data_IF_294424202165
#
_entry.id   IF_294424202165
#
_cell.length_a   1.000
_cell.length_b   1.000
_cell.length_c   1.000
_cell.angle_alpha   90.00
_cell.angle_beta   90.00
_cell.angle_gamma   90.00
#
_symmetry.space_group_name_H-M   'P 1'
#
loop_
_entity.id
_entity.type
_entity.pdbx_description
1 polymer ?
#
# COMPACT_ATOMS: atom_id res chain seq x y z
N UNK A 1 87.23 52.92 94.61
CA UNK A 1 87.17 53.26 93.68
C UNK A 1 86.78 51.98 92.71
N UNK A 2 87.04 50.47 93.48
CA UNK A 2 86.59 49.23 93.04
C UNK A 2 85.00 48.91 92.55
N UNK A 3 84.05 49.34 93.46
CA UNK A 3 82.58 49.21 93.63
C UNK A 3 82.01 50.08 92.79
N UNK A 4 81.98 51.07 92.45
CA UNK A 4 81.61 52.07 91.81
C UNK A 4 82.01 51.38 89.87
N UNK A 5 82.84 51.10 89.63
CA UNK A 5 83.14 50.40 88.55
C UNK A 5 82.53 49.17 88.26
N UNK A 6 82.33 48.40 89.35
CA UNK A 6 81.52 47.22 89.29
C UNK A 6 80.18 47.47 89.18
N UNK A 7 79.14 48.62 89.56
CA UNK A 7 78.45 49.03 89.47
C UNK A 7 77.80 49.54 88.10
N UNK A 8 78.64 50.07 87.26
CA UNK A 8 79.13 50.63 86.04
C UNK A 8 79.02 49.40 85.03
N UNK A 9 79.55 48.57 85.77
CA UNK A 9 79.84 47.40 84.42
C UNK A 9 78.09 46.29 84.85
N UNK A 10 77.71 46.38 85.63
CA UNK A 10 76.25 45.64 86.40
C UNK A 10 75.37 46.82 84.74
N UNK A 11 75.34 47.92 85.21
CA UNK A 11 74.26 48.64 84.84
C UNK A 11 74.51 48.95 82.57
N UNK A 12 75.27 48.56 82.78
CA UNK A 12 76.29 47.86 81.00
C UNK A 12 75.46 47.06 80.91
N UNK A 13 75.52 46.20 81.50
CA UNK A 13 74.92 44.54 80.75
C UNK A 13 73.41 44.40 81.00
N UNK A 14 73.18 45.81 82.30
CA UNK A 14 71.47 45.71 82.01
C UNK A 14 71.13 46.03 80.99
N UNK A 15 71.10 47.11 80.61
CA UNK A 15 71.59 48.15 79.47
C UNK A 15 71.24 47.46 77.74
N UNK A 16 72.69 46.58 78.14
CA UNK A 16 72.73 45.40 76.65
C UNK A 16 72.08 44.29 76.95
N UNK A 17 71.31 43.70 77.81
CA UNK A 17 69.74 42.96 77.92
C UNK A 17 68.62 43.64 77.52
N UNK A 18 68.47 44.95 78.16
CA UNK A 18 67.60 45.24 77.75
C UNK A 18 67.69 45.35 76.12
N UNK A 19 68.25 46.43 76.11
CA UNK A 19 68.00 46.72 74.04
C UNK A 19 68.31 45.01 73.53
N UNK A 20 68.65 44.14 73.84
CA UNK A 20 68.60 42.25 73.47
C UNK A 20 67.23 42.41 73.14
N UNK A 21 66.50 42.13 74.25
CA UNK A 21 64.95 41.97 74.82
C UNK A 21 64.49 43.03 74.21
N UNK A 22 64.34 44.47 73.44
CA UNK A 22 63.54 45.34 72.52
C UNK A 22 63.95 44.98 71.37
N UNK A 23 65.07 44.17 70.64
CA UNK A 23 65.28 43.73 69.98
C UNK A 23 64.70 42.52 69.13
N UNK A 24 64.45 41.52 70.18
CA UNK A 24 63.46 40.31 69.75
C UNK A 24 62.02 41.04 69.93
N UNK A 25 61.79 41.97 70.65
CA UNK A 25 60.27 42.27 70.64
C UNK A 25 60.02 43.06 69.73
N UNK A 26 60.71 43.65 68.53
CA UNK A 26 60.82 44.24 68.07
C UNK A 26 60.38 43.27 66.34
N UNK A 27 61.29 41.88 66.34
CA UNK A 27 61.87 40.96 65.49
C UNK A 27 60.34 40.14 65.33
N UNK A 28 59.85 39.93 66.83
CA UNK A 28 58.69 39.43 66.99
C UNK A 28 57.47 40.43 66.58
N UNK A 29 56.89 41.27 67.23
CA UNK A 29 56.17 42.34 66.41
C UNK A 29 56.41 42.22 64.76
N UNK A 30 57.60 42.15 64.23
CA UNK A 30 57.55 42.17 62.60
C UNK A 30 56.93 40.57 61.88
N UNK A 31 57.22 39.82 62.54
CA UNK A 31 56.99 38.68 62.13
C UNK A 31 55.03 38.46 62.27
N UNK A 32 54.50 38.77 63.63
CA UNK A 32 53.23 38.89 63.75
C UNK A 32 52.64 39.67 63.02
N UNK A 33 53.28 40.87 62.36
CA UNK A 33 52.83 41.83 61.53
C UNK A 33 52.71 40.91 60.30
N UNK A 34 53.04 39.90 59.83
CA UNK A 34 53.87 39.46 58.26
C UNK A 34 52.74 38.54 58.07
N UNK A 35 52.43 37.88 59.65
CA UNK A 35 51.40 37.11 59.53
C UNK A 35 50.35 37.37 59.88
N UNK A 36 50.17 38.19 60.13
CA UNK A 36 48.18 38.70 59.84
C UNK A 36 48.15 39.19 58.41
N UNK A 37 49.31 40.03 57.72
CA UNK A 37 49.43 40.11 56.43
C UNK A 37 49.02 38.98 55.86
N UNK A 38 49.77 37.66 56.12
CA UNK A 38 49.62 36.55 54.84
C UNK A 38 48.24 35.92 55.33
N UNK A 39 47.31 36.12 56.84
CA UNK A 39 46.20 35.44 57.09
C UNK A 39 44.85 36.23 56.34
N UNK A 40 45.27 37.52 56.22
CA UNK A 40 44.44 38.65 55.13
C UNK A 40 44.62 38.30 53.97
N UNK A 41 45.45 38.10 53.29
CA UNK A 41 45.60 37.71 51.91
C UNK A 41 44.78 36.50 51.68
N UNK A 42 44.96 34.74 52.92
CA UNK A 42 44.39 33.57 52.37
C UNK A 42 43.18 33.85 52.67
N UNK A 43 42.39 34.41 53.41
CA UNK A 43 40.79 34.96 53.76
C UNK A 43 40.31 35.79 52.48
N UNK A 44 41.09 36.54 51.88
CA UNK A 44 40.28 37.40 51.20
C UNK A 44 40.83 36.33 49.38
N UNK A 45 41.31 35.31 49.50
CA UNK A 45 41.54 34.31 48.23
C UNK A 45 40.44 33.35 48.59
N UNK A 46 40.29 32.82 49.73
CA UNK A 46 39.11 31.76 50.28
C UNK A 46 37.83 32.55 49.95
N UNK A 47 37.65 34.18 49.66
CA UNK A 47 36.49 34.55 49.91
C UNK A 47 36.23 34.78 48.57
N UNK A 48 37.46 34.32 47.39
CA UNK A 48 36.97 34.60 46.24
C UNK A 48 37.16 33.23 45.36
N UNK A 49 37.58 32.23 45.80
CA UNK A 49 37.52 30.74 45.23
C UNK A 49 36.38 29.88 46.11
N UNK A 50 35.82 29.95 47.06
CA UNK A 50 35.11 29.49 47.45
C UNK A 50 33.71 29.83 47.20
N UNK A 51 32.68 28.84 46.56
CA UNK A 51 31.28 28.95 46.11
C UNK A 51 30.94 29.11 47.10
N UNK A 52 29.73 30.32 46.90
CA UNK A 52 28.86 30.62 47.97
C UNK A 52 27.90 29.28 48.73
N UNK A 53 27.77 29.24 49.65
CA UNK A 53 26.95 28.19 50.20
C UNK A 53 25.60 28.08 49.79
N UNK A 54 24.81 29.57 49.83
CA UNK A 54 23.72 29.66 49.24
C UNK A 54 23.26 29.58 47.52
N UNK A 55 24.74 29.32 46.96
CA UNK A 55 24.49 29.19 45.46
C UNK A 55 24.84 27.80 44.94
N UNK A 56 26.00 27.18 45.76
CA UNK A 56 25.70 25.63 45.87
C UNK A 56 24.54 25.39 46.06
N UNK A 57 23.61 25.57 47.43
CA UNK A 57 22.38 24.97 47.76
C UNK A 57 21.35 25.27 46.77
N UNK A 58 21.40 26.91 45.94
CA UNK A 58 20.37 26.57 44.70
C UNK A 58 20.48 26.03 43.37
N UNK A 59 21.91 25.72 43.10
CA UNK A 59 22.05 24.98 42.07
C UNK A 59 21.81 23.26 42.41
N UNK A 60 22.36 23.19 43.62
CA UNK A 60 21.82 21.50 44.23
C UNK A 60 20.54 21.49 43.89
N UNK A 61 19.91 22.13 44.64
CA UNK A 61 18.22 22.05 44.38
C UNK A 61 17.60 21.90 42.84
N UNK A 62 17.95 22.85 42.58
CA UNK A 62 17.67 22.92 40.76
C UNK A 62 17.99 21.65 40.43
N UNK A 63 19.32 20.94 40.62
CA UNK A 63 19.55 19.66 39.97
C UNK A 63 18.96 18.64 40.42
N UNK A 64 18.66 18.87 41.98
CA UNK A 64 18.05 17.93 42.81
C UNK A 64 16.59 17.38 42.24
N UNK A 65 15.88 18.51 41.35
CA UNK A 65 14.70 18.33 40.47
C UNK A 65 14.63 17.66 39.44
N UNK A 66 16.33 16.81 39.04
CA UNK A 66 16.11 15.99 37.97
C UNK A 66 15.04 14.25 38.28
N UNK A 67 15.03 14.74 40.06
CA UNK A 67 13.94 13.40 40.01
C UNK A 67 12.26 13.77 39.63
N UNK A 68 12.18 15.07 39.45
CA UNK A 68 11.10 15.45 38.14
C UNK A 68 11.13 15.28 36.42
N UNK A 69 12.27 15.26 36.18
CA UNK A 69 12.76 14.61 35.13
C UNK A 69 12.63 12.96 35.02
N UNK A 70 13.08 12.05 35.60
CA UNK A 70 12.61 10.85 36.15
C UNK A 70 11.50 10.33 36.00
N UNK A 71 10.20 11.60 36.55
CA UNK A 71 8.99 11.44 36.48
C UNK A 71 8.57 11.54 35.52
N UNK A 72 9.01 12.74 34.32
CA UNK A 72 8.31 13.29 33.31
C UNK A 72 8.33 12.03 32.16
N UNK A 73 8.72 11.32 31.76
CA UNK A 73 8.71 10.11 30.95
C UNK A 73 9.28 8.85 31.76
N UNK A 74 8.54 8.01 32.65
CA UNK A 74 9.30 7.00 33.42
C UNK A 74 9.75 5.52 32.32
N UNK A 75 10.99 6.38 32.35
CA UNK A 75 12.01 5.24 31.34
C UNK A 75 11.28 3.83 31.16
N UNK A 76 11.11 3.35 32.47
CA UNK A 76 10.33 1.72 32.49
C UNK A 76 8.80 1.76 31.78
N UNK A 77 8.56 2.93 31.77
CA UNK A 77 6.78 2.63 31.01
C UNK A 77 7.06 3.00 29.57
N UNK A 78 7.81 3.60 28.98
CA UNK A 78 8.74 3.84 27.50
C UNK A 78 8.87 2.34 27.69
N UNK A 79 9.90 1.43 28.23
CA UNK A 79 10.46 0.65 27.26
C UNK A 79 9.34 -0.84 27.60
N UNK A 80 8.60 -0.73 28.44
CA UNK A 80 7.40 -1.60 28.21
C UNK A 80 6.34 -1.22 27.17
N UNK A 81 5.72 0.02 26.52
CA UNK A 81 5.07 0.48 25.43
C UNK A 81 5.94 -0.32 24.40
N UNK A 82 7.75 -0.12 24.48
CA UNK A 82 8.31 -0.28 23.41
C UNK A 82 7.97 -1.95 23.28
N UNK A 83 7.96 -2.70 24.13
CA UNK A 83 7.78 -3.79 24.23
C UNK A 83 6.85 -4.04 23.77
N UNK A 84 5.38 -3.90 24.60
CA UNK A 84 4.04 -4.60 23.96
C UNK A 84 3.99 -3.99 22.54
N UNK A 85 4.50 -3.06 21.97
CA UNK A 85 4.48 -2.60 20.59
C UNK A 85 5.26 -3.30 19.81
N UNK A 86 6.33 -3.96 20.00
CA UNK A 86 6.90 -4.93 19.23
C UNK A 86 6.75 -6.64 19.37
N UNK A 87 6.31 -6.82 20.87
CA UNK A 87 5.08 -7.88 20.63
C UNK A 87 4.44 -8.38 19.95
N UNK A 88 3.30 -7.33 19.76
CA UNK A 88 2.05 -6.64 18.94
C UNK A 88 2.80 -6.90 17.29
N UNK A 89 3.45 -6.36 16.91
CA UNK A 89 3.86 -6.40 15.47
C UNK A 89 4.23 -7.88 15.33
N UNK A 90 5.26 -8.55 16.29
CA UNK A 90 5.28 -10.11 15.78
C UNK A 90 3.93 -10.69 15.49
N UNK A 91 3.73 -11.05 16.38
CA UNK A 91 2.20 -11.48 16.80
C UNK A 91 1.49 -11.38 15.74
N UNK A 92 1.28 -9.97 15.04
CA UNK A 92 0.53 -9.38 13.45
C UNK A 92 1.60 -9.79 12.46
N UNK A 93 2.62 -9.88 12.03
CA UNK A 93 3.50 -10.73 11.53
C UNK A 93 3.01 -12.52 11.29
N UNK A 94 3.05 -12.82 12.84
CA UNK A 94 3.04 -14.46 12.50
C UNK A 94 1.53 -14.88 12.15
N UNK A 95 0.97 -13.81 12.33
CA UNK A 95 -1.14 -14.72 11.71
C UNK A 95 -0.82 -13.69 10.42
N UNK A 96 0.07 -12.95 9.84
CA UNK A 96 0.45 -12.72 8.57
C UNK A 96 0.41 -13.56 7.77
N UNK A 97 1.56 -14.57 7.63
CA UNK A 97 2.22 -15.45 7.46
C UNK A 97 1.69 -16.75 7.35
N UNK A 98 0.62 -17.26 8.30
CA UNK A 98 -0.12 -18.12 8.08
C UNK A 98 -1.10 -17.52 7.54
N UNK A 99 -1.16 -16.67 7.24
CA UNK A 99 -2.80 -15.84 6.28
C UNK A 99 -2.42 -16.22 4.43
N UNK A 100 -0.65 -15.77 4.35
CA UNK A 100 -0.27 -16.15 3.55
C UNK A 100 -0.23 -17.54 2.78
N UNK A 101 0.41 -18.21 3.44
CA UNK A 101 0.19 -19.47 3.85
C UNK A 101 -1.37 -20.71 3.04
N UNK A 102 -2.22 -19.84 4.38
CA UNK A 102 -3.47 -20.31 3.74
C UNK A 102 -4.00 -20.21 2.39
N UNK A 103 -3.75 -18.79 2.10
CA UNK A 103 -4.01 -18.13 0.32
C UNK A 103 -3.47 -18.93 -0.22
N UNK A 104 -1.93 -19.34 -0.44
CA UNK A 104 -1.45 -19.86 -1.25
C UNK A 104 -2.09 -21.43 -1.25
N UNK A 105 -2.44 -22.33 -0.27
CA UNK A 105 -2.60 -23.21 -0.20
C UNK A 105 -4.88 -23.45 -1.38
N UNK A 106 -5.24 -22.24 -0.87
CA UNK A 106 -6.39 -22.39 -1.19
C UNK A 106 -6.56 -22.05 -2.70
N UNK A 107 -5.37 -21.24 -3.43
CA UNK A 107 -5.13 -20.82 -4.93
C UNK A 107 -4.69 -22.45 -5.50
N UNK A 108 -3.70 -23.37 -4.73
CA UNK A 108 -3.61 -24.51 -5.47
C UNK A 108 -4.60 -25.41 -5.21
N UNK A 109 -5.53 -25.37 -4.33
CA UNK A 109 -6.74 -26.22 -4.57
C UNK A 109 -7.64 -25.80 -5.18
N UNK A 110 -7.84 -24.59 -5.46
CA UNK A 110 -8.51 -23.98 -7.13
C UNK A 110 -8.06 -24.07 -7.91
N UNK A 111 -6.85 -24.25 -8.25
CA UNK A 111 -5.76 -24.47 -9.38
C UNK A 111 -6.21 -26.04 -10.10
N UNK A 112 -6.09 -27.09 -8.50
CA UNK A 112 -6.20 -28.23 -9.06
C UNK A 112 -7.96 -28.95 -9.36
N UNK A 113 -9.41 -27.85 -8.34
CA UNK A 113 -10.65 -28.36 -8.87
C UNK A 113 -10.79 -27.65 -10.17
N UNK A 114 -9.92 -26.53 -10.95
CA UNK A 114 -9.96 -25.98 -12.46
C UNK A 114 -9.54 -27.15 -13.21
N UNK A 115 -8.89 -27.57 -12.88
CA UNK A 115 -7.81 -28.58 -13.70
C UNK A 115 -8.57 -29.97 -14.08
N UNK A 116 -8.88 -30.48 -12.67
CA UNK A 116 -10.11 -31.34 -12.86
C UNK A 116 -11.18 -31.72 -12.95
N UNK A 117 -12.29 -30.51 -13.13
CA UNK A 117 -13.02 -30.17 -13.99
C UNK A 117 -13.39 -30.00 -15.08
N UNK A 118 -11.94 -29.38 -15.94
CA UNK A 118 -11.82 -29.31 -17.34
C UNK A 118 -11.22 -30.68 -17.98
N UNK A 119 -11.82 -31.27 -18.55
CA UNK A 119 -11.28 -32.46 -19.23
C UNK A 119 -11.15 -31.57 -20.56
N UNK A 120 -9.51 -31.47 -20.69
CA UNK A 120 -8.96 -31.07 -21.47
C UNK A 120 -8.86 -32.10 -22.64
N UNK A 121 -8.97 -33.57 -22.48
CA UNK A 121 -8.89 -34.07 -23.88
C UNK A 121 -10.12 -34.29 -24.17
N UNK A 122 -11.43 -34.14 -23.65
CA UNK A 122 -12.79 -34.19 -24.14
C UNK A 122 -13.11 -32.72 -25.04
N UNK A 123 -12.45 -31.65 -24.46
CA UNK A 123 -12.52 -30.26 -24.93
C UNK A 123 -11.67 -30.16 -26.23
N UNK A 124 -10.12 -30.47 -26.19
CA UNK A 124 -9.57 -31.29 -27.81
C UNK A 124 -10.09 -31.70 -28.43
N UNK A 125 -10.64 -33.24 -28.29
CA UNK A 125 -11.34 -33.60 -28.80
C UNK A 125 -12.51 -32.94 -30.00
N UNK A 126 -13.39 -32.64 -29.28
CA UNK A 126 -14.56 -31.37 -29.34
C UNK A 126 -14.12 -30.31 -30.27
N UNK A 127 -12.57 -29.81 -30.08
CA UNK A 127 -12.48 -28.32 -30.67
C UNK A 127 -12.19 -29.27 -32.17
N UNK A 128 -11.89 -30.43 -32.50
CA UNK A 128 -10.86 -30.86 -33.72
C UNK A 128 -11.96 -31.38 -34.32
N UNK A 129 -13.36 -31.93 -33.54
CA UNK A 129 -14.30 -32.21 -34.42
C UNK A 129 -15.11 -30.97 -34.96
N UNK A 130 -15.51 -29.71 -34.43
CA UNK A 130 -16.27 -28.74 -34.93
C UNK A 130 -14.94 -28.31 -35.87
N UNK A 131 -13.92 -27.97 -35.86
CA UNK A 131 -12.59 -27.83 -36.97
C UNK A 131 -13.11 -28.19 -38.05
N UNK A 132 -13.05 -29.42 -37.78
CA UNK A 132 -13.52 -30.34 -39.12
C UNK A 132 -14.71 -30.17 -40.27
N UNK A 133 -15.74 -30.39 -39.19
CA UNK A 133 -17.26 -29.47 -39.86
C UNK A 133 -17.08 -28.63 -40.30
N UNK A 134 -16.31 -27.46 -39.71
CA UNK A 134 -16.15 -26.15 -40.56
C UNK A 134 -15.31 -25.86 -41.70
N UNK A 135 -14.51 -26.83 -41.77
CA UNK A 135 -13.60 -27.14 -42.97
C UNK A 135 -14.71 -28.36 -44.19
N UNK A 136 -15.34 -28.47 -43.78
CA UNK A 136 -16.73 -29.07 -44.82
C UNK A 136 -17.20 -28.26 -45.18
N UNK A 137 -17.90 -27.44 -44.17
CA UNK A 137 -18.84 -26.27 -44.74
C UNK A 137 -18.17 -25.47 -45.79
N UNK A 138 -17.13 -25.12 -45.38
CA UNK A 138 -16.17 -24.01 -46.13
C UNK A 138 -16.44 -24.63 -47.50
N UNK A 139 -15.58 -25.96 -47.46
CA UNK A 139 -15.60 -26.52 -48.51
C UNK A 139 -16.66 -26.47 -49.39
N UNK A 140 -18.11 -27.08 -49.04
CA UNK A 140 -19.33 -27.12 -49.68
C UNK A 140 -20.19 -25.66 -50.18
N UNK A 141 -19.75 -24.70 -49.23
CA UNK A 141 -20.08 -22.84 -49.70
C UNK A 141 -18.98 -22.96 -50.96
N UNK A 142 -17.92 -23.32 -50.62
CA UNK A 142 -17.29 -22.68 -51.88
C UNK A 142 -17.48 -23.69 -53.54
N UNK A 143 -17.98 -24.88 -53.20
CA UNK A 143 -18.55 -25.83 -54.35
C UNK A 143 -19.81 -24.94 -54.50
N UNK A 144 -20.34 -24.85 -53.92
CA UNK A 144 -22.29 -24.37 -53.90
C UNK A 144 -21.64 -22.79 -55.00
N UNK A 145 -20.64 -22.01 -54.35
CA UNK A 145 -20.56 -20.95 -55.30
C UNK A 145 -20.08 -20.92 -56.71
N UNK A 146 -19.32 -22.20 -56.83
CA UNK A 146 -18.28 -22.41 -57.84
C UNK A 146 -19.77 -22.94 -58.94
N UNK A 147 -20.84 -23.29 -58.51
CA UNK A 147 -22.37 -24.19 -59.56
C UNK A 147 -22.55 -23.11 -59.31
N UNK A 148 -23.16 -21.93 -58.39
CA UNK A 148 -24.01 -20.49 -58.62
C UNK A 148 -23.47 -19.50 -59.78
N UNK A 149 -21.70 -19.77 -59.90
CA UNK A 149 -21.32 -18.83 -60.69
C UNK A 149 -20.94 -19.08 -62.29
N UNK A 150 -21.44 -21.04 -62.44
CA UNK A 150 -21.58 -21.47 -63.55
C UNK A 150 -22.94 -21.70 -64.07
N UNK A 151 -24.25 -21.39 -62.74
CA UNK A 151 -26.01 -21.40 -63.39
C UNK A 151 -25.98 -19.65 -63.64
N UNK A 152 -25.27 -19.06 -63.21
CA UNK A 152 -25.31 -17.10 -63.44
C UNK A 152 -24.67 -17.18 -64.89
N UNK A 153 -24.00 -17.79 -65.31
CA UNK A 153 -23.07 -17.47 -66.79
C UNK A 153 -23.92 -18.33 -67.61
N UNK A 154 -24.92 -19.43 -67.06
CA UNK A 154 -25.57 -20.11 -68.23
C UNK A 154 -27.01 -19.29 -68.45
N UNK A 155 -27.25 -18.40 -67.49
CA UNK A 155 -28.90 -17.87 -66.99
C UNK A 155 -28.45 -16.18 -68.00
N UNK A 156 -26.89 -15.65 -67.81
CA UNK A 156 -27.15 -14.32 -68.77
C UNK A 156 -26.98 -14.60 -70.30
N UNK A 157 -27.34 -15.82 -70.75
CA UNK A 157 -27.38 -15.89 -72.29
C UNK A 157 -28.45 -15.27 -72.95
N UNK A 158 -29.82 -15.18 -71.86
CA UNK A 158 -31.28 -14.83 -72.16
C UNK A 158 -31.43 -14.02 -71.39
N UNK A 159 -31.43 -12.72 -70.61
CA UNK A 159 -31.84 -11.95 -70.25
C UNK A 159 -32.04 -10.35 -71.04
N UNK A 160 -32.77 -9.95 -70.94
CA UNK A 160 -33.19 -8.87 -71.73
C UNK A 160 -32.62 -7.43 -71.95
N UNK A 161 -32.69 -6.75 -73.05
CA UNK A 161 -31.37 -5.76 -73.87
C UNK A 161 -32.36 -4.77 -72.98
N UNK A 162 -31.86 -4.56 -71.83
CA UNK A 162 -32.04 -3.24 -70.60
C UNK A 162 -32.69 -3.51 -69.43
N UNK A 163 -31.72 -3.80 -68.31
CA UNK A 163 -32.07 -3.33 -66.95
C UNK A 163 -31.46 -2.19 -66.29
N UNK A 164 -31.65 -1.47 -65.58
CA UNK A 164 -30.70 -0.36 -65.13
C UNK A 164 -30.53 -0.89 -63.63
N UNK A 165 -29.15 -1.55 -64.49
CA UNK A 165 -28.04 -1.87 -62.36
C UNK A 165 -28.69 -0.54 -61.98
N UNK A 166 -29.45 -0.67 -60.77
CA UNK A 166 -28.70 0.69 -59.41
C UNK A 166 -27.41 0.30 -59.26
N UNK A 167 -26.92 0.89 -59.50
CA UNK A 167 -25.48 1.97 -59.00
C UNK A 167 -25.56 2.58 -57.65
N UNK A 168 -26.10 1.74 -56.41
CA UNK A 168 -25.90 2.34 -55.39
C UNK A 168 -24.95 2.06 -54.36
N UNK A 169 -23.78 2.75 -54.66
CA UNK A 169 -22.83 3.12 -53.81
C UNK A 169 -23.35 3.43 -51.87
N UNK A 170 -23.23 2.44 -51.19
CA UNK A 170 -23.98 2.73 -49.76
C UNK A 170 -22.82 3.07 -48.84
N UNK A 171 -23.18 3.64 -47.50
CA UNK A 171 -22.05 3.84 -46.44
C UNK A 171 -22.75 3.50 -45.65
N UNK A 172 -21.69 2.91 -44.12
CA UNK A 172 -22.18 2.24 -43.09
C UNK A 172 -23.21 3.82 -42.16
N UNK A 173 -24.08 3.20 -41.75
CA UNK A 173 -24.53 4.89 -41.27
C UNK A 173 -24.60 4.93 -39.69
N UNK A 174 -23.84 3.73 -39.28
CA UNK A 174 -22.54 3.96 -37.87
C UNK A 174 -21.35 4.50 -37.96
N UNK A 175 -20.97 4.27 -39.40
CA UNK A 175 -19.24 4.52 -39.23
C UNK A 175 -18.74 4.90 -40.68
N UNK A 176 -19.78 5.57 -41.57
CA UNK A 176 -19.66 6.31 -42.48
C UNK A 176 -18.70 5.18 -43.79
N UNK A 177 -18.32 4.20 -43.56
CA UNK A 177 -17.88 3.51 -44.16
C UNK A 177 -18.52 3.18 -45.76
N UNK A 178 -17.85 3.45 -46.75
CA UNK A 178 -18.33 2.87 -48.25
C UNK A 178 -18.17 0.83 -48.04
N UNK A 179 -19.68 0.53 -48.65
CA UNK A 179 -20.01 -1.08 -48.34
C UNK A 179 -20.32 -1.58 -49.77
N UNK A 180 -19.35 -2.22 -50.56
CA UNK A 180 -19.60 -2.52 -51.79
C UNK A 180 -20.74 -3.61 -51.56
N UNK A 181 -22.15 -3.26 -51.70
CA UNK A 181 -23.37 -4.60 -51.71
C UNK A 181 -23.59 -5.07 -52.93
N UNK A 182 -23.26 -6.62 -53.05
CA UNK A 182 -23.33 -7.49 -54.20
C UNK A 182 -24.93 -7.42 -54.52
N UNK A 183 -25.97 -7.29 -55.48
CA UNK A 183 -27.11 -7.18 -55.78
C UNK A 183 -27.56 -8.84 -55.66
N UNK A 184 -28.30 -9.31 -54.26
CA UNK A 184 -28.76 -10.08 -54.25
C UNK A 184 -30.04 -9.83 -54.80
N UNK A 185 -30.47 -11.10 -55.42
CA UNK A 185 -31.85 -10.92 -55.36
C UNK A 185 -32.75 -10.79 -54.25
N UNK A 186 -34.21 -9.92 -53.92
CA UNK A 186 -34.87 -9.43 -52.88
C UNK A 186 -35.24 -10.76 -52.07
N UNK A 187 -34.69 -10.55 -51.15
CA UNK A 187 -35.06 -12.24 -50.30
C UNK A 187 -36.31 -11.68 -49.96
N UNK A 188 -37.43 -12.28 -49.70
CA UNK A 188 -39.04 -11.85 -49.20
C UNK A 188 -38.90 -11.27 -47.72
N UNK A 189 -38.92 -10.29 -47.39
CA UNK A 189 -38.83 -10.32 -45.85
C UNK A 189 -39.41 -11.00 -44.86
N UNK A 190 -40.49 -12.19 -45.35
CA UNK A 190 -41.06 -13.08 -45.12
C UNK A 190 -40.75 -14.51 -45.66
N UNK A 191 -40.69 -15.55 -44.93
CA UNK A 191 -40.37 -16.69 -45.43
C UNK A 191 -41.85 -17.12 -46.69
N UNK A 192 -41.99 -17.76 -47.61
CA UNK A 192 -42.56 -17.97 -48.52
C UNK A 192 -43.55 -19.09 -47.72
N UNK A 193 -44.43 -19.28 -47.16
CA UNK A 193 -45.51 -19.94 -46.72
C UNK A 193 -45.73 -20.96 -47.66
N UNK A 194 -45.01 -21.97 -47.94
CA UNK A 194 -45.58 -22.74 -48.85
C UNK A 194 -47.16 -23.85 -48.36
N UNK A 195 -48.10 -23.38 -48.98
CA UNK A 195 -49.55 -23.66 -48.44
C UNK A 195 -49.20 -25.26 -47.70
N UNK A 196 -49.44 -25.28 -46.75
CA UNK A 196 -49.53 -26.77 -46.53
C UNK A 196 -50.92 -27.35 -46.63
N UNK A 197 -50.30 -28.71 -46.98
CA UNK A 197 -51.38 -29.53 -47.55
C UNK A 197 -53.04 -29.44 -46.96
N UNK A 198 -53.96 -29.41 -46.99
CA UNK A 198 -55.51 -29.32 -46.62
C UNK A 198 -55.37 -30.99 -46.02
N UNK A 199 -55.45 -30.93 -44.54
CA UNK A 199 -55.16 -31.54 -43.65
C UNK A 199 -56.90 -32.22 -43.39
N UNK A 200 -57.11 -33.66 -43.87
CA UNK A 200 -57.83 -33.97 -44.09
C UNK A 200 -58.52 -34.47 -42.57
N UNK A 201 -59.44 -33.73 -41.53
CA UNK A 201 -59.63 -33.97 -40.23
C UNK A 201 -60.72 -35.39 -40.61
N UNK A 202 -60.47 -36.68 -39.61
CA UNK A 202 -60.95 -37.36 -39.59
C UNK A 202 -63.02 -37.18 -39.13
N UNK A 203 -63.18 -36.33 -39.70
CA UNK A 203 -64.46 -35.68 -38.47
C UNK A 203 -65.61 -36.34 -39.58
N UNK A 204 -66.61 -36.68 -39.02
CA UNK A 204 -67.46 -37.28 -39.88
C UNK A 204 -68.84 -36.79 -40.65
N UNK A 205 -69.10 -37.00 -41.65
CA UNK A 205 -69.86 -36.35 -42.97
C UNK A 205 -70.95 -36.17 -42.25
N UNK A 206 -71.92 -34.73 -41.71
CA UNK A 206 -73.31 -35.09 -40.87
C UNK A 206 -73.58 -33.62 -42.07
N UNK A 207 -73.21 -32.59 -43.28
CA UNK A 207 -73.46 -31.72 -43.70
C UNK A 207 -74.91 -31.69 -44.41
N UNK A 208 -74.44 -33.58 -44.88
CA UNK A 208 -75.82 -33.63 -46.23
C UNK A 208 -76.85 -34.21 -44.96
N UNK A 209 -76.72 -34.50 -44.02
CA UNK A 209 -77.80 -35.44 -43.06
C UNK A 209 -78.66 -33.99 -42.31
N UNK A 210 -77.75 -33.33 -42.37
CA UNK A 210 -78.37 -31.54 -41.28
C UNK A 210 -79.55 -31.30 -42.32
N UNK A 211 -79.12 -31.15 -44.06
CA UNK A 211 -79.85 -30.16 -44.55
C UNK A 211 -81.71 -31.32 -44.91
N UNK A 212 -81.55 -32.96 -44.95
CA UNK A 212 -82.65 -33.50 -44.88
C UNK A 212 -83.37 -33.39 -44.03
N UNK A 213 -83.03 -33.22 -42.56
CA UNK A 213 -83.82 -32.63 -41.39
C UNK A 213 -84.27 -31.09 -41.55
N UNK A 214 -83.62 -30.51 -42.03
CA UNK A 214 -84.20 -29.06 -42.11
C UNK A 214 -85.51 -29.18 -43.84
N UNK A 215 -84.91 -30.05 -44.45
CA UNK A 215 -86.55 -30.06 -45.76
C UNK A 215 -87.50 -31.05 -45.12
N UNK A 216 -87.69 -31.99 -44.36
CA UNK A 216 -89.34 -32.72 -43.56
C UNK A 216 -89.38 -31.20 -42.35
N UNK A 217 -89.20 -30.30 -42.16
CA UNK A 217 -89.51 -29.23 -41.41
C UNK A 217 -90.47 -28.48 -42.00
N UNK A 218 -90.80 -28.45 -43.54
CA UNK A 218 -91.72 -27.41 -43.74
C UNK A 218 -92.53 -28.13 -44.81
#
# INVERSE_FOLDING_TARGET
>A
MADFRTALQRLREELDRIRKLIQDLTNKGNLSAQDIETLKKLVQQLDQTKADKAYVNNELDKKADKRDIENRVLKKDFNSACGELSQNINDCLQRFCVHDDTQKQDLDKMNHEIDSKLDRLELDALRDYMEKQMKKLKRLAKEQQQTQQQHVHVMSEDEAAGLRKQLIRFHCISCDRPIDVQPHPQQPSLPINQAMRPMQSPRPYTTYELDQIRQFQK
#
